data_IF_280787121974
#
_entry.id   IF_280787121974
#
_cell.length_a   1.000
_cell.length_b   1.000
_cell.length_c   1.000
_cell.angle_alpha   90.00
_cell.angle_beta   90.00
_cell.angle_gamma   90.00
#
_symmetry.space_group_name_H-M   'P 1'
#
loop_
_entity.id
_entity.type
_entity.pdbx_description
1 polymer ?
#
# COMPACT_ATOMS: atom_id res chain seq x y z
N UNK A 1 -2.41 -32.69 8.58
CA UNK A 1 -2.66 -32.01 8.18
C UNK A 1 -1.69 -31.65 7.94
N UNK A 2 -1.31 -31.22 7.85
CA UNK A 2 -0.46 -30.51 7.25
C UNK A 2 -1.80 -29.45 6.96
N UNK A 3 -2.60 -29.52 7.06
CA UNK A 3 -3.01 -28.27 6.52
C UNK A 3 -3.12 -27.14 7.80
N UNK A 4 -3.03 -27.46 8.73
CA UNK A 4 -2.98 -26.78 9.89
C UNK A 4 -2.07 -25.84 9.87
N UNK A 5 -1.24 -26.11 9.28
CA UNK A 5 0.25 -25.06 8.83
C UNK A 5 -0.29 -24.07 7.94
N UNK A 6 -0.99 -24.31 6.90
CA UNK A 6 -1.57 -23.14 6.33
C UNK A 6 -2.45 -22.16 6.43
N UNK A 7 -3.07 -22.91 7.91
CA UNK A 7 -4.18 -21.93 8.60
C UNK A 7 -3.41 -21.61 8.80
N UNK A 8 -2.48 -21.21 10.05
CA UNK A 8 -1.42 -20.35 10.24
C UNK A 8 -0.90 -19.45 9.30
N UNK A 9 -0.41 -20.07 8.35
CA UNK A 9 0.25 -18.91 7.53
C UNK A 9 -0.52 -17.80 7.46
N UNK A 10 -2.02 -17.87 6.94
CA UNK A 10 -2.77 -17.13 6.52
C UNK A 10 -3.16 -15.85 7.40
N UNK A 11 -2.65 -16.49 8.94
CA UNK A 11 -3.10 -15.53 9.91
C UNK A 11 -2.06 -14.64 9.96
N UNK A 12 -1.17 -14.57 9.24
CA UNK A 12 0.13 -13.65 9.54
C UNK A 12 0.80 -13.19 8.25
N UNK A 13 -0.60 -12.36 7.42
CA UNK A 13 0.57 -12.04 6.62
C UNK A 13 1.50 -11.25 6.64
N UNK A 14 2.25 -10.65 6.14
CA UNK A 14 3.13 -9.95 5.88
C UNK A 14 3.16 -8.92 4.70
N UNK A 15 3.49 -7.63 5.38
CA UNK A 15 3.93 -6.83 4.22
C UNK A 15 4.75 -6.17 3.98
N UNK A 16 5.76 -6.06 3.22
CA UNK A 16 6.78 -5.75 2.84
C UNK A 16 6.84 -4.31 1.94
N UNK A 17 7.88 -3.31 2.75
CA UNK A 17 7.93 -2.18 2.51
C UNK A 17 8.74 -1.56 1.62
N UNK A 18 9.17 -1.26 0.66
CA UNK A 18 10.49 -0.79 0.45
C UNK A 18 10.27 0.68 -0.05
N UNK A 19 11.34 1.28 0.00
CA UNK A 19 11.33 2.67 -0.31
C UNK A 19 12.00 2.89 -1.50
N UNK A 20 11.01 3.55 -2.28
CA UNK A 20 11.51 3.33 -3.90
C UNK A 20 11.94 5.23 -4.22
N UNK A 21 12.16 5.95 -3.38
CA UNK A 21 12.28 7.29 -3.25
C UNK A 21 12.04 8.04 -2.01
N UNK A 22 12.01 9.32 -2.05
CA UNK A 22 11.57 9.70 -1.41
C UNK A 22 10.23 10.28 -0.97
N UNK A 23 9.32 9.71 -2.20
CA UNK A 23 7.61 9.85 -2.20
C UNK A 23 7.25 9.17 -2.47
N UNK A 24 7.90 7.95 -2.88
CA UNK A 24 6.85 6.76 -2.86
C UNK A 24 7.33 5.46 -2.43
N UNK A 25 6.51 4.50 -1.95
CA UNK A 25 6.91 3.15 -1.42
C UNK A 25 6.77 2.68 -2.10
N UNK A 26 7.63 1.38 -2.10
CA UNK A 26 6.80 0.16 -2.62
C UNK A 26 5.66 -1.11 -2.00
N UNK A 27 4.77 -1.53 -2.13
CA UNK A 27 4.16 -2.13 -1.27
C UNK A 27 3.75 -3.72 -1.69
N UNK A 28 4.37 -4.84 -0.91
CA UNK A 28 4.61 -6.17 -1.30
C UNK A 28 3.84 -7.15 -0.68
N UNK A 29 2.47 -7.83 -0.92
CA UNK A 29 2.15 -8.09 -0.25
C UNK A 29 1.01 -8.94 -1.34
N UNK A 30 0.23 -10.24 -0.44
CA UNK A 30 -0.57 -11.31 -1.45
C UNK A 30 -1.88 -10.29 -2.17
N UNK A 31 -2.43 -10.57 -3.28
CA UNK A 31 -3.59 -10.31 -3.64
C UNK A 31 -4.50 -9.74 -2.84
N UNK A 32 -5.04 -10.64 -1.67
CA UNK A 32 -5.78 -10.15 -1.11
C UNK A 32 -5.80 -8.83 -0.15
N UNK A 33 -4.74 -8.88 0.72
CA UNK A 33 -4.17 -7.86 1.34
C UNK A 33 -4.33 -6.82 0.40
N UNK A 34 -3.73 -6.61 -0.88
CA UNK A 34 -2.85 -5.41 -1.77
C UNK A 34 -4.86 -5.00 -2.41
N UNK A 35 -5.94 -5.83 -2.14
CA UNK A 35 -7.30 -5.37 -2.72
C UNK A 35 -7.98 -4.62 -1.65
N UNK A 36 -7.31 -5.33 0.32
CA UNK A 36 -7.69 -4.39 0.82
C UNK A 36 -7.32 -3.14 1.34
N UNK A 37 -5.84 -2.95 0.58
CA UNK A 37 -5.22 -2.13 0.94
C UNK A 37 -5.66 -0.85 -0.17
N UNK A 38 -6.30 -1.40 -1.41
CA UNK A 38 -6.96 -0.57 -2.47
C UNK A 38 -8.38 0.52 -1.64
N UNK A 39 -9.07 -0.52 -0.99
CA UNK A 39 -10.02 0.11 -0.35
C UNK A 39 -9.75 0.83 1.32
N UNK A 40 -8.68 0.67 1.66
CA UNK A 40 -8.40 1.21 3.07
C UNK A 40 -7.91 2.62 2.65
N UNK A 41 -7.28 2.94 1.18
CA UNK A 41 -6.85 4.54 0.60
C UNK A 41 -7.58 4.57 -0.34
N UNK A 42 -8.71 4.73 -0.49
CA UNK A 42 -9.77 5.17 -1.20
C UNK A 42 -10.64 5.87 -0.76
N UNK A 43 -11.35 6.92 -1.27
CA UNK A 43 -12.54 8.01 -0.37
C UNK A 43 -12.74 8.57 -1.30
N UNK A 44 -14.54 9.06 -1.04
CA UNK A 44 -14.87 9.50 -2.14
C UNK A 44 -14.52 11.01 -1.90
N UNK A 45 -15.11 11.64 -2.89
CA UNK A 45 -14.06 13.26 -2.66
C UNK A 45 -15.25 14.04 -2.32
N UNK A 46 -15.36 14.85 -1.30
CA UNK A 46 -16.44 16.01 -0.87
C UNK A 46 -17.00 16.37 -2.12
N UNK A 47 -18.12 16.84 -2.36
CA UNK A 47 -18.80 17.18 -3.39
C UNK A 47 -18.31 16.55 -4.99
N UNK A 48 -18.12 15.31 -5.12
CA UNK A 48 -18.18 14.78 -6.13
C UNK A 48 -19.19 14.65 -6.93
N UNK A 49 -20.35 14.66 -6.07
CA UNK A 49 -21.72 14.58 -7.01
C UNK A 49 -22.08 15.77 -7.40
N UNK A 50 -21.39 16.39 -7.67
CA UNK A 50 -21.63 17.96 -8.09
C UNK A 50 -20.08 18.35 -9.48
N UNK A 51 -19.21 17.12 -9.60
CA UNK A 51 -18.58 17.45 -10.49
C UNK A 51 -19.15 16.87 -12.04
N UNK A 52 -18.52 17.55 -13.22
CA UNK A 52 -19.56 17.25 -14.49
C UNK A 52 -18.49 15.71 -14.36
N UNK A 53 -17.26 15.37 -14.21
CA UNK A 53 -16.57 14.04 -14.86
C UNK A 53 -17.75 12.79 -13.71
N UNK A 54 -18.11 13.31 -12.37
CA UNK A 54 -19.47 11.84 -11.76
C UNK A 54 -20.17 11.55 -12.81
N UNK A 55 -21.00 13.30 -12.58
CA UNK A 55 -22.48 13.33 -13.40
C UNK A 55 -22.46 12.66 -14.72
N UNK A 56 -21.41 13.00 -15.63
CA UNK A 56 -21.17 12.27 -16.52
C UNK A 56 -20.87 10.65 -16.84
N UNK A 57 -20.25 9.82 -15.62
CA UNK A 57 -20.01 9.28 -15.26
C UNK A 57 -18.52 8.41 -15.65
N UNK A 58 -17.91 9.64 -16.06
CA UNK A 58 -16.50 8.97 -16.30
C UNK A 58 -16.06 8.91 -15.14
N UNK A 59 -16.10 9.11 -14.28
CA UNK A 59 -15.64 8.84 -12.73
C UNK A 59 -16.15 8.40 -11.74
N UNK A 60 -15.82 7.50 -10.72
CA UNK A 60 -16.20 7.01 -10.21
C UNK A 60 -16.82 7.70 -8.42
N UNK A 61 -16.54 8.90 -8.29
CA UNK A 61 -15.98 10.20 -7.45
C UNK A 61 -14.92 9.46 -6.12
N UNK A 62 -14.14 8.77 -6.42
CA UNK A 62 -13.53 7.84 -5.57
C UNK A 62 -12.16 8.18 -5.94
N UNK A 63 -11.12 8.30 -4.78
CA UNK A 63 -9.86 9.03 -5.28
C UNK A 63 -8.87 7.69 -4.68
N UNK A 64 -7.69 6.83 -5.53
CA UNK A 64 -6.94 6.01 -5.02
C UNK A 64 -5.73 6.01 -4.92
N UNK A 65 -5.50 5.92 -3.46
CA UNK A 65 -4.28 6.32 -3.19
C UNK A 65 -3.00 5.15 -3.32
N UNK A 66 -3.74 4.44 -3.12
CA UNK A 66 -2.91 3.28 -3.42
C UNK A 66 -3.05 2.40 -4.84
N UNK A 67 -2.03 2.28 -5.80
CA UNK A 67 -1.98 1.82 -7.21
C UNK A 67 -1.83 0.21 -6.75
N UNK A 68 -2.80 -0.76 -6.86
CA UNK A 68 -2.84 -2.39 -7.17
C UNK A 68 -2.37 -2.72 -7.83
N UNK A 69 -1.78 -2.45 -9.35
CA UNK A 69 -1.24 -2.54 -10.30
C UNK A 69 0.09 -2.86 -9.71
N UNK A 70 0.45 -1.57 -9.39
CA UNK A 70 2.27 -0.88 -9.39
C UNK A 70 2.93 -1.26 -7.88
N UNK A 71 1.89 -1.40 -7.09
CA UNK A 71 2.17 -1.29 -5.66
C UNK A 71 2.86 -0.67 -5.19
N UNK A 72 2.55 1.09 -5.48
CA UNK A 72 2.98 2.06 -5.17
C UNK A 72 2.07 3.18 -4.36
N UNK A 73 2.28 3.33 -2.89
CA UNK A 73 1.84 4.47 -2.43
C UNK A 73 2.46 5.82 -2.07
N UNK A 74 2.27 6.53 -1.83
CA UNK A 74 3.05 7.78 -1.37
C UNK A 74 3.73 7.59 0.03
N UNK A 75 4.74 8.26 -0.09
CA UNK A 75 5.73 7.52 1.41
C UNK A 75 5.07 8.66 2.69
N UNK A 76 4.26 9.88 1.94
CA UNK A 76 3.09 10.21 3.04
C UNK A 76 2.27 9.24 3.72
N UNK A 77 1.67 8.32 3.20
CA UNK A 77 1.11 7.79 4.27
C UNK A 77 1.61 6.34 4.86
N UNK A 78 2.81 6.82 5.27
CA UNK A 78 3.41 5.55 5.65
C UNK A 78 2.64 5.04 7.00
N UNK A 79 2.45 6.17 7.78
CA UNK A 79 2.07 5.61 9.22
C UNK A 79 0.54 5.39 8.99
N UNK A 80 0.24 5.88 7.63
CA UNK A 80 -1.28 4.88 7.72
C UNK A 80 -1.35 3.24 7.55
N UNK A 81 -0.04 3.02 6.67
CA UNK A 81 -0.21 1.78 5.95
C UNK A 81 0.33 0.92 7.76
N UNK A 82 1.07 1.55 8.55
CA UNK A 82 1.76 1.18 9.59
C UNK A 82 0.71 0.30 10.39
N UNK A 83 -0.61 1.57 10.81
CA UNK A 83 -2.12 1.73 11.53
C UNK A 83 -2.89 0.30 10.56
N UNK A 84 -2.53 0.81 9.48
CA UNK A 84 -3.76 -0.30 8.95
C UNK A 84 -2.89 -1.75 8.81
N UNK A 85 -1.59 -2.12 8.77
CA UNK A 85 -0.84 -3.65 9.33
C UNK A 85 -1.49 -3.93 10.84
N UNK A 86 -1.50 -2.56 11.89
CA UNK A 86 -1.73 -2.90 12.91
C UNK A 86 -2.97 -3.76 13.30
N UNK A 87 -3.91 -2.58 12.97
CA UNK A 87 -5.53 -3.09 13.04
C UNK A 87 -5.67 -4.54 12.17
N UNK A 88 -5.01 -5.13 11.47
CA UNK A 88 -5.40 -6.54 11.03
C UNK A 88 -4.62 -7.41 11.38
N UNK A 89 -3.48 -7.35 12.50
CA UNK A 89 -2.35 -7.73 13.11
C UNK A 89 -1.35 -8.46 12.03
N UNK A 90 -1.54 -8.18 10.72
CA UNK A 90 -0.35 -8.16 9.64
C UNK A 90 1.20 -8.00 10.40
N UNK A 91 1.99 -8.30 10.07
CA UNK A 91 3.44 -8.14 10.36
C UNK A 91 3.96 -7.31 8.80
N UNK A 92 5.12 -6.18 9.38
CA UNK A 92 5.33 -5.03 8.59
C UNK A 92 6.72 -5.60 8.29
N UNK A 93 7.44 -5.72 7.40
CA UNK A 93 9.01 -5.96 6.78
C UNK A 93 9.43 -4.83 5.98
N UNK A 94 10.13 -4.25 6.36
CA UNK A 94 11.47 -2.57 5.97
C UNK A 94 11.72 -3.34 4.87
N UNK A 95 12.05 -3.62 4.20
CA UNK A 95 13.00 -3.68 2.82
C UNK A 95 14.17 -2.49 3.13
N UNK A 96 15.43 -3.10 3.01
CA UNK A 96 16.51 -2.19 3.09
C UNK A 96 16.79 -2.53 1.16
N UNK A 97 17.16 -1.10 0.63
CA UNK A 97 17.81 -1.34 -0.68
C UNK A 97 18.98 -0.94 -0.43
N UNK A 98 19.42 -0.80 -1.97
CA UNK A 98 20.64 -0.88 -1.67
C UNK A 98 20.71 0.28 -2.54
N UNK A 99 19.86 0.62 -3.12
CA UNK A 99 19.91 2.21 -4.04
C UNK A 99 19.94 3.30 -3.55
N UNK A 100 21.50 3.28 -3.85
CA UNK A 100 21.54 4.52 -2.77
C UNK A 100 22.42 4.14 -1.37
N UNK A 101 22.91 3.32 -1.53
CA UNK A 101 23.20 3.13 -0.97
C UNK A 101 24.01 3.45 -0.96
N UNK A 102 24.37 3.06 -0.70
CA UNK A 102 25.02 3.43 -1.34
C UNK A 102 25.61 3.64 -1.37
N UNK A 103 25.63 3.34 -0.97
CA UNK A 103 26.26 3.91 -1.71
C UNK A 103 26.33 3.74 -1.96
N UNK A 104 26.18 4.06 -1.98
CA UNK A 104 25.99 4.76 -2.20
C UNK A 104 25.40 5.51 -2.08
N UNK A 105 26.15 5.22 -2.21
CA UNK A 105 25.62 6.03 -1.86
C UNK A 105 25.30 7.02 -1.74
N UNK A 106 25.65 6.29 -1.94
CA UNK A 106 25.09 7.33 -1.80
C UNK A 106 24.89 8.37 -1.38
N UNK A 107 25.32 8.23 -0.88
CA UNK A 107 25.04 8.96 -1.02
C UNK A 107 24.50 9.78 -1.05
N UNK A 108 24.25 9.40 -1.14
CA UNK A 108 24.23 9.87 -0.48
C UNK A 108 23.63 11.11 -0.78
N UNK A 109 24.05 11.56 -0.42
CA UNK A 109 23.55 11.63 -0.32
C UNK A 109 23.12 11.93 -0.52
#
# INVERSE_FOLDING_TARGET
MATSNNIQHNQMETIRIRKLNHAVLQIDCDNSTSAELKEFFSFYVPGHKFMPAYRNRIWDGKIRLYNQITGELPAGLYPQILAFAESREYEIDIIETDYGNPNIGNKVD
#
